data_IF_190266600251
#
_entry.id   IF_190266600251
#
_cell.length_a   1.000
_cell.length_b   1.000
_cell.length_c   1.000
_cell.angle_alpha   90.00
_cell.angle_beta   90.00
_cell.angle_gamma   90.00
#
_symmetry.space_group_name_H-M   'P 1'
#
loop_
_entity.id
_entity.type
_entity.pdbx_description
1 polymer ?
#
# COMPACT_ATOMS: atom_id res chain seq x y z
N UNK A 1 -31.88 -6.76 39.19
CA UNK A 1 -31.78 -7.03 37.84
C UNK A 1 -31.70 -5.93 36.81
N UNK A 2 -31.62 -5.47 36.73
CA UNK A 2 -31.24 -3.99 35.75
C UNK A 2 -30.74 -4.83 33.69
N UNK A 3 -32.06 -5.16 33.23
CA UNK A 3 -31.82 -5.33 32.03
C UNK A 3 -30.73 -4.46 31.02
N UNK A 4 -30.06 -4.48 30.75
CA UNK A 4 -29.16 -4.07 29.21
C UNK A 4 -30.08 -4.30 28.44
N UNK A 5 -30.63 -2.83 27.63
CA UNK A 5 -31.34 -3.22 26.61
C UNK A 5 -29.72 -2.93 25.19
N UNK A 6 -29.71 -3.87 23.93
CA UNK A 6 -29.02 -3.95 23.10
C UNK A 6 -29.07 -2.59 22.10
N UNK A 7 -28.12 -1.96 22.38
CA UNK A 7 -27.57 -0.84 21.55
C UNK A 7 -28.04 -0.73 20.47
N UNK A 8 -29.47 -0.47 19.42
CA UNK A 8 -29.25 -0.49 18.21
C UNK A 8 -28.58 0.35 16.97
N UNK A 9 -27.43 -0.66 16.78
CA UNK A 9 -26.21 -0.29 15.56
C UNK A 9 -27.03 -0.22 13.94
N UNK A 10 -28.12 0.63 14.56
CA UNK A 10 -28.82 0.79 13.07
C UNK A 10 -28.84 2.51 12.55
N UNK A 11 -27.42 2.84 12.67
CA UNK A 11 -26.67 4.03 11.94
C UNK A 11 -26.25 3.36 10.25
N UNK A 12 -27.73 3.43 9.20
CA UNK A 12 -27.67 3.59 8.36
C UNK A 12 -26.55 4.10 7.78
N UNK A 13 -25.22 3.88 7.89
CA UNK A 13 -23.80 4.72 6.68
C UNK A 13 -24.66 4.59 5.27
N UNK A 14 -24.56 5.64 4.77
CA UNK A 14 -24.79 5.70 3.23
C UNK A 14 -23.40 5.46 2.74
N UNK A 15 -23.03 4.08 2.32
CA UNK A 15 -21.59 3.60 1.77
C UNK A 15 -21.89 4.15 0.40
N UNK A 16 -20.57 4.50 -0.10
CA UNK A 16 -20.86 5.29 -1.52
C UNK A 16 -20.90 4.34 -2.87
N UNK A 17 -21.66 4.54 -3.51
CA UNK A 17 -21.96 3.37 -4.42
C UNK A 17 -21.01 2.41 -5.19
N UNK A 18 -20.37 3.68 -5.42
CA UNK A 18 -18.55 3.87 -6.03
C UNK A 18 -17.63 2.69 -5.40
N UNK A 19 -17.55 2.97 -4.05
CA UNK A 19 -16.56 1.88 -3.18
C UNK A 19 -17.44 0.33 -3.87
N UNK A 20 -18.36 0.25 -3.25
CA UNK A 20 -19.22 -1.31 -3.59
C UNK A 20 -18.52 -1.60 -4.64
N UNK A 21 -19.19 -0.84 -5.89
CA UNK A 21 -19.06 -1.74 -7.12
C UNK A 21 -17.40 -1.53 -7.46
N UNK A 22 -16.31 -0.74 -7.06
CA UNK A 22 -15.04 -1.22 -6.70
C UNK A 22 -14.58 -2.88 -5.77
N UNK A 23 -14.84 -2.74 -4.76
CA UNK A 23 -14.65 -3.93 -3.89
C UNK A 23 -15.23 -5.03 -4.88
N UNK A 24 -16.27 -5.19 -5.34
CA UNK A 24 -17.10 -6.24 -6.32
C UNK A 24 -16.07 -6.84 -7.42
N UNK A 25 -15.39 -5.90 -7.92
CA UNK A 25 -14.27 -6.33 -8.67
C UNK A 25 -13.07 -6.90 -8.75
N UNK A 26 -12.53 -7.59 -6.93
CA UNK A 26 -12.02 -8.27 -6.15
C UNK A 26 -12.00 -9.42 -5.63
N UNK A 27 -11.10 -10.23 -6.23
CA UNK A 27 -11.33 -12.02 -6.25
C UNK A 27 -10.86 -12.02 -4.50
N UNK A 28 -9.80 -10.99 -3.74
CA UNK A 28 -9.38 -11.19 -2.59
C UNK A 28 -8.92 -9.48 -2.03
N UNK A 29 -9.75 -8.96 -0.77
CA UNK A 29 -9.35 -7.54 -1.05
C UNK A 29 -8.30 -6.91 -0.26
N UNK A 30 -7.77 -7.23 -1.38
CA UNK A 30 -6.08 -6.80 -1.59
C UNK A 30 -5.21 -5.54 -2.56
N UNK A 31 -4.58 -4.82 -2.01
CA UNK A 31 -3.97 -3.50 -2.82
C UNK A 31 -2.37 -3.90 -2.58
N UNK A 32 -2.09 -4.36 -3.85
CA UNK A 32 -0.73 -4.83 -3.49
C UNK A 32 -0.08 -2.92 -3.98
N UNK A 33 0.87 -2.92 -2.39
CA UNK A 33 0.87 -1.62 -2.29
C UNK A 33 2.38 -0.85 -3.68
N UNK A 34 2.21 0.69 -3.66
CA UNK A 34 3.35 0.98 -4.79
C UNK A 34 4.52 1.09 -4.34
N UNK A 35 5.47 0.00 -4.69
CA UNK A 35 7.08 0.33 -4.20
C UNK A 35 7.95 1.16 -5.06
N UNK A 36 8.62 1.57 -4.74
CA UNK A 36 9.32 3.06 -5.26
C UNK A 36 10.34 2.13 -6.14
N UNK A 37 11.15 2.01 -7.58
CA UNK A 37 11.62 1.85 -8.09
C UNK A 37 11.47 -0.02 -8.27
N UNK A 38 10.20 -0.55 -7.74
CA UNK A 38 10.11 -2.35 -8.13
C UNK A 38 9.13 -2.35 -8.71
N UNK A 39 7.38 -1.70 -8.43
CA UNK A 39 6.53 -2.26 -8.76
C UNK A 39 6.66 -1.41 -10.48
N UNK A 40 6.47 -1.92 -11.31
CA UNK A 40 6.36 -2.28 -12.93
C UNK A 40 5.00 -2.32 -13.40
N UNK A 41 4.74 -2.00 -14.99
CA UNK A 41 3.59 -2.54 -15.77
C UNK A 41 3.30 -3.85 -15.25
N UNK A 42 4.55 -4.80 -15.55
CA UNK A 42 3.81 -6.23 -15.51
C UNK A 42 3.24 -6.79 -14.01
N UNK A 43 4.06 -6.07 -12.90
CA UNK A 43 3.25 -6.48 -11.85
C UNK A 43 1.98 -6.05 -11.42
N UNK A 44 1.91 -4.60 -11.94
CA UNK A 44 0.31 -4.30 -12.04
C UNK A 44 -0.29 -4.47 -13.12
N UNK A 45 -0.24 -5.43 -13.88
CA UNK A 45 -1.08 -5.86 -14.63
C UNK A 45 -1.45 -7.41 -14.31
N UNK A 46 -0.63 -8.44 -13.57
CA UNK A 46 -0.31 -9.49 -13.09
C UNK A 46 -1.23 -9.87 -11.95
N UNK A 47 -0.98 -8.65 -11.36
CA UNK A 47 -2.10 -8.39 -9.86
C UNK A 47 -3.54 -8.03 -10.25
N UNK A 48 -3.56 -7.33 -11.42
CA UNK A 48 -4.99 -6.76 -12.23
C UNK A 48 -6.13 -8.23 -12.85
N UNK A 49 -5.03 -9.03 -13.07
CA UNK A 49 -5.71 -10.23 -13.58
C UNK A 49 -5.87 -11.28 -13.10
N UNK A 50 -5.41 -11.08 -11.90
CA UNK A 50 -5.56 -12.11 -11.14
C UNK A 50 -6.43 -11.45 -10.01
N UNK A 51 -7.41 -10.53 -10.04
CA UNK A 51 -8.05 -9.97 -9.07
C UNK A 51 -7.98 -9.41 -7.72
N UNK A 52 -6.82 -9.04 -7.78
CA UNK A 52 -6.42 -7.76 -6.59
C UNK A 52 -5.82 -6.50 -7.16
N UNK A 53 -5.93 -5.30 -6.60
CA UNK A 53 -5.48 -4.30 -7.00
C UNK A 53 -3.74 -4.30 -7.21
N UNK A 54 -3.76 -3.68 -8.32
CA UNK A 54 -2.47 -3.51 -8.81
C UNK A 54 -1.90 -1.59 -8.39
N UNK A 55 -0.68 -1.26 -7.95
CA UNK A 55 -0.76 -0.21 -8.06
C UNK A 55 1.29 0.31 -8.06
N UNK A 56 1.55 1.27 -8.51
CA UNK A 56 2.58 1.96 -8.71
C UNK A 56 2.52 3.09 -8.43
N UNK A 57 3.85 4.03 -8.32
CA UNK A 57 4.42 5.14 -8.21
C UNK A 57 4.76 5.87 -9.26
N UNK A 58 3.72 6.88 -10.03
CA UNK A 58 4.23 8.02 -11.23
C UNK A 58 5.09 8.31 -11.43
N UNK A 59 6.21 8.43 -10.21
CA UNK A 59 7.99 8.67 -10.02
C UNK A 59 8.80 7.50 -10.29
N UNK A 60 8.07 6.19 -10.41
CA UNK A 60 8.67 4.93 -11.00
C UNK A 60 9.74 5.20 -12.48
N UNK A 61 8.73 6.11 -13.01
CA UNK A 61 9.02 6.88 -14.49
C UNK A 61 9.48 8.06 -14.19
N UNK A 62 11.01 8.19 -14.96
CA UNK A 62 11.65 9.73 -15.06
C UNK A 62 10.78 10.91 -15.28
N UNK A 63 9.98 10.86 -16.29
CA UNK A 63 9.24 11.72 -17.22
C UNK A 63 8.04 11.28 -16.95
N UNK A 64 7.22 12.09 -17.60
CA UNK A 64 5.46 12.17 -17.16
C UNK A 64 4.85 11.68 -18.35
N UNK A 65 5.88 11.92 -19.57
CA UNK A 65 5.59 11.06 -21.06
C UNK A 65 5.67 9.43 -20.48
N UNK A 66 6.96 8.93 -19.90
CA UNK A 66 7.23 7.78 -19.49
C UNK A 66 5.98 7.16 -18.64
N UNK A 67 5.38 7.89 -17.98
CA UNK A 67 4.20 7.47 -16.84
C UNK A 67 3.46 7.15 -17.32
N UNK A 68 2.69 8.32 -18.50
CA UNK A 68 1.64 7.71 -20.10
C UNK A 68 2.10 6.95 -20.27
N UNK A 69 3.19 6.31 -20.92
CA UNK A 69 3.52 5.10 -21.79
C UNK A 69 3.09 3.91 -20.65
N UNK A 70 3.58 3.94 -19.86
CA UNK A 70 2.93 2.57 -18.58
C UNK A 70 1.73 2.57 -18.44
N UNK A 71 0.69 3.79 -18.26
CA UNK A 71 -0.94 3.72 -18.19
C UNK A 71 -1.63 3.39 -19.04
N UNK A 72 -0.61 3.22 -20.68
CA UNK A 72 -1.53 3.29 -21.30
C UNK A 72 -1.23 1.77 -21.59
N UNK A 73 0.19 1.12 -21.43
CA UNK A 73 0.51 0.02 -21.41
C UNK A 73 -0.50 -0.90 -20.71
N UNK A 74 -0.48 -0.78 -19.35
CA UNK A 74 -1.31 -1.42 -18.45
C UNK A 74 -2.83 -1.77 -18.84
N UNK A 75 -3.29 -0.48 -19.52
CA UNK A 75 -5.29 -0.69 -19.57
C UNK A 75 -4.95 -1.30 -21.28
N UNK A 76 -4.41 -1.24 -22.13
CA UNK A 76 -4.00 -1.94 -23.71
C UNK A 76 -4.19 -3.71 -22.85
N UNK A 77 -3.29 -3.96 -22.43
CA UNK A 77 -3.02 -5.03 -21.05
C UNK A 77 -4.19 -6.02 -20.76
N UNK A 78 -4.57 -4.90 -19.92
CA UNK A 78 -5.90 -5.64 -19.38
C UNK A 78 -7.25 -5.52 -20.20
N UNK A 79 -7.47 -4.87 -20.99
CA UNK A 79 -8.52 -4.34 -22.27
C UNK A 79 -8.54 -5.71 -22.80
N UNK A 80 -6.65 -5.93 -23.49
CA UNK A 80 -6.71 -7.13 -24.37
C UNK A 80 -7.05 -8.96 -23.64
N UNK A 81 -7.04 -8.64 -22.08
CA UNK A 81 -7.19 -9.88 -21.00
C UNK A 81 -8.50 -10.17 -20.73
N UNK A 82 -9.60 -8.89 -20.49
CA UNK A 82 -10.82 -8.68 -20.54
C UNK A 82 -11.41 -9.59 -21.95
N UNK A 83 -10.91 -8.80 -23.26
CA UNK A 83 -11.30 -9.55 -24.15
C UNK A 83 -11.40 -11.27 -24.66
N UNK A 84 -10.02 -11.27 -24.16
CA UNK A 84 -9.74 -13.00 -24.64
C UNK A 84 -10.14 -13.59 -23.76
N UNK A 85 -11.08 -13.45 -22.37
CA UNK A 85 -11.08 -14.26 -21.14
C UNK A 85 -12.57 -14.12 -20.85
N UNK A 86 -13.46 -13.01 -21.06
CA UNK A 86 -14.35 -12.55 -20.75
C UNK A 86 -14.43 -12.10 -19.14
N UNK A 87 -13.62 -12.34 -18.43
CA UNK A 87 -13.28 -11.85 -17.35
C UNK A 87 -12.53 -10.42 -17.22
N UNK A 88 -13.46 -9.84 -16.53
CA UNK A 88 -13.34 -8.09 -15.72
C UNK A 88 -12.26 -8.51 -15.02
N UNK A 89 -10.61 -7.76 -14.83
CA UNK A 89 -9.70 -7.84 -14.34
C UNK A 89 -9.93 -6.59 -13.33
N UNK A 90 -9.66 -6.72 -11.54
CA UNK A 90 -9.19 -5.54 -10.91
C UNK A 90 -8.88 -4.80 -11.63
N UNK A 91 -9.28 -3.35 -10.67
CA UNK A 91 -8.75 -1.86 -10.81
C UNK A 91 -7.34 -2.07 -10.79
N UNK A 92 -6.79 -1.06 -11.19
CA UNK A 92 -4.84 -0.48 -11.01
C UNK A 92 -5.34 0.58 -10.85
N UNK A 93 -4.10 1.01 -9.44
CA UNK A 93 -3.93 2.40 -9.18
C UNK A 93 -3.22 2.94 -9.30
N UNK A 94 -2.78 4.63 -9.12
CA UNK A 94 -1.20 5.26 -9.63
C UNK A 94 -1.35 6.31 -8.20
N UNK A 95 -0.06 5.66 -7.09
CA UNK A 95 0.42 6.89 -6.35
C UNK A 95 1.15 7.61 -6.76
N UNK A 96 0.82 9.19 -6.53
CA UNK A 96 1.29 10.28 -6.47
C UNK A 96 1.45 10.76 -5.26
N UNK A 97 2.61 11.58 -5.01
CA UNK A 97 3.62 12.37 -4.12
C UNK A 97 3.14 13.60 -4.08
N UNK A 98 2.35 13.83 -3.19
CA UNK A 98 1.66 15.22 -3.35
C UNK A 98 2.55 16.50 -2.25
N UNK A 99 4.13 16.48 -2.55
CA UNK A 99 4.57 17.14 -1.83
C UNK A 99 5.14 19.04 -3.12
N UNK A 100 5.35 19.81 -2.25
CA UNK A 100 6.12 20.98 -3.12
C UNK A 100 6.97 20.49 -4.16
N UNK A 101 8.13 19.74 -3.62
CA UNK A 101 9.29 19.51 -4.19
C UNK A 101 9.12 18.50 -5.47
N UNK A 102 7.80 17.67 -5.80
CA UNK A 102 7.37 17.32 -6.72
C UNK A 102 6.96 17.94 -7.71
N UNK A 103 7.39 19.00 -8.73
CA UNK A 103 7.47 19.61 -9.66
C UNK A 103 6.38 18.79 -10.85
N UNK A 104 6.27 17.36 -10.89
CA UNK A 104 5.41 17.00 -11.50
C UNK A 104 3.76 16.44 -11.37
N UNK A 105 3.82 16.98 -10.14
CA UNK A 105 2.29 16.31 -9.91
C UNK A 105 0.92 16.73 -10.63
N UNK A 106 1.11 17.97 -11.22
CA UNK A 106 0.06 18.63 -11.94
C UNK A 106 0.46 17.70 -13.31
N UNK A 107 1.14 17.55 -14.10
CA UNK A 107 1.79 16.94 -15.29
C UNK A 107 1.18 15.51 -15.26
N UNK A 108 1.54 14.61 -13.79
CA UNK A 108 0.69 13.57 -14.08
C UNK A 108 -0.20 12.85 -13.76
N UNK A 109 -0.55 14.14 -12.47
CA UNK A 109 -2.26 14.41 -12.58
C UNK A 109 -3.40 14.28 -13.96
N UNK A 110 -2.70 14.86 -14.41
CA UNK A 110 -3.46 15.27 -16.37
C UNK A 110 -3.01 14.03 -16.91
N UNK A 111 -2.13 13.84 -17.08
CA UNK A 111 -2.14 11.86 -17.58
C UNK A 111 -3.26 11.23 -16.45
N UNK A 112 -3.60 10.57 -15.38
CA UNK A 112 -4.06 9.78 -14.55
C UNK A 112 -5.64 10.44 -14.81
N UNK A 113 -6.04 11.83 -15.24
CA UNK A 113 -7.84 12.14 -15.46
C UNK A 113 -7.72 12.02 -16.95
N UNK A 114 -7.17 12.00 -18.02
CA UNK A 114 -6.76 11.95 -19.43
C UNK A 114 -7.12 10.31 -19.42
N UNK A 115 -6.72 9.34 -18.96
CA UNK A 115 -6.70 8.03 -19.25
C UNK A 115 -7.55 7.45 -18.40
N UNK A 116 -8.81 8.60 -17.33
CA UNK A 116 -9.54 7.83 -16.01
C UNK A 116 -9.01 7.07 -14.88
N UNK A 117 -7.69 6.86 -14.64
CA UNK A 117 -6.91 5.86 -13.57
C UNK A 117 -8.13 6.02 -12.80
N UNK A 118 -8.70 4.59 -12.02
CA UNK A 118 -9.18 4.14 -11.20
C UNK A 118 -8.75 4.36 -9.79
N UNK A 119 -8.28 4.47 -9.53
CA UNK A 119 -7.43 4.42 -8.43
C UNK A 119 -6.40 5.62 -8.53
N UNK A 120 -6.41 6.65 -7.71
CA UNK A 120 -5.42 7.64 -6.85
C UNK A 120 -4.70 7.23 -5.50
N UNK A 121 -3.78 7.01 -5.23
CA UNK A 121 -3.11 6.73 -4.19
C UNK A 121 -2.19 8.43 -3.90
N UNK A 122 -3.01 8.88 -2.97
CA UNK A 122 -2.07 10.43 -2.46
C UNK A 122 -1.23 10.65 -1.42
N UNK A 123 -0.17 10.58 -1.73
CA UNK A 123 1.25 10.42 0.09
C UNK A 123 1.49 11.79 -0.11
N UNK A 124 2.31 12.08 1.48
CA UNK A 124 2.87 13.59 1.99
C UNK A 124 2.22 14.69 1.88
N UNK A 125 0.53 14.68 1.16
CA UNK A 125 -0.42 15.87 1.58
C UNK A 125 -1.99 15.25 0.66
N UNK A 126 -2.89 15.68 1.23
CA UNK A 126 -4.20 15.44 1.12
C UNK A 126 -4.56 17.00 0.39
N UNK A 127 -4.87 17.14 -0.86
CA UNK A 127 -5.43 18.06 -1.42
C UNK A 127 -6.53 18.22 -2.05
N UNK A 128 -7.80 19.03 -1.47
CA UNK A 128 -8.92 19.16 -2.21
C UNK A 128 -8.96 18.86 -3.50
N UNK A 129 -8.36 20.08 -4.07
CA UNK A 129 -8.39 20.10 -5.75
C UNK A 129 -8.41 18.71 -6.80
N UNK A 130 -7.21 17.87 -5.81
CA UNK A 130 -6.95 16.16 -6.72
C UNK A 130 -8.11 15.69 -6.59
N UNK A 131 -8.70 15.70 -5.24
CA UNK A 131 -9.93 14.39 -4.97
C UNK A 131 -11.09 15.35 -6.20
N UNK A 132 -11.32 16.48 -6.40
CA UNK A 132 -12.76 16.95 -7.44
C UNK A 132 -12.08 16.90 -9.05
N UNK A 133 -11.02 16.55 -9.14
CA UNK A 133 -10.45 16.47 -10.38
C UNK A 133 -11.08 14.81 -10.90
N UNK A 134 -10.09 13.81 -10.14
CA UNK A 134 -10.51 12.68 -9.62
C UNK A 134 -11.75 12.00 -9.30
N UNK A 135 -12.45 12.52 -8.64
CA UNK A 135 -14.45 12.50 -8.56
C UNK A 135 -14.90 13.13 -10.42
N UNK A 136 -14.46 14.06 -10.55
CA UNK A 136 -14.72 14.84 -12.13
C UNK A 136 -15.15 13.14 -13.24
N UNK A 137 -14.53 12.43 -13.00
CA UNK A 137 -13.91 11.40 -14.48
C UNK A 137 -14.49 10.45 -13.39
N UNK A 138 -15.01 10.23 -12.48
CA UNK A 138 -15.34 8.82 -11.89
C UNK A 138 -14.06 7.66 -10.96
N UNK A 139 -13.22 8.38 -10.50
CA UNK A 139 -12.10 7.35 -9.89
C UNK A 139 -12.33 7.67 -8.72
N UNK A 140 -11.60 7.35 -7.55
CA UNK A 140 -11.49 6.64 -5.93
C UNK A 140 -9.81 7.44 -5.91
N UNK A 141 -9.80 8.16 -4.46
CA UNK A 141 -8.78 8.61 -3.94
C UNK A 141 -8.35 7.82 -2.29
N UNK A 142 -7.68 7.49 -2.19
CA UNK A 142 -7.43 7.05 -1.18
C UNK A 142 -5.90 7.99 -0.52
N UNK A 143 -5.69 7.88 1.07
CA UNK A 143 -4.52 8.27 1.06
C UNK A 143 -4.12 8.01 2.20
N UNK A 144 -2.82 7.99 2.39
CA UNK A 144 -2.13 7.35 3.40
C UNK A 144 -1.60 8.08 4.52
N UNK A 145 -2.40 7.45 5.45
CA UNK A 145 -1.74 8.09 7.28
C UNK A 145 -1.18 7.32 8.61
N UNK A 146 -0.64 7.93 9.16
CA UNK A 146 0.13 7.70 10.03
C UNK A 146 -0.48 7.54 11.60
N UNK A 147 -1.39 8.83 11.72
CA UNK A 147 -2.34 9.25 13.10
C UNK A 147 -3.63 9.88 12.56
N UNK A 148 -4.26 9.98 13.54
CA UNK A 148 -5.23 10.81 13.54
C UNK A 148 -5.59 11.94 12.68
N UNK A 149 -4.78 12.74 13.14
CA UNK A 149 -4.57 14.31 12.98
C UNK A 149 -4.32 14.21 11.01
N UNK A 150 -3.66 13.52 10.58
CA UNK A 150 -4.08 12.80 8.85
C UNK A 150 -5.12 12.50 8.65
N UNK A 151 -5.92 11.24 9.49
CA UNK A 151 -7.09 11.06 9.07
C UNK A 151 -8.18 12.16 8.80
N UNK A 152 -7.86 13.37 9.98
CA UNK A 152 -9.02 14.67 9.67
C UNK A 152 -9.11 15.05 8.53
N UNK A 153 -7.55 15.82 8.12
CA UNK A 153 -7.33 16.14 6.87
C UNK A 153 -7.47 15.81 5.90
N UNK A 154 -7.32 14.20 5.72
CA UNK A 154 -7.61 14.14 4.07
C UNK A 154 -8.96 13.62 4.70
N UNK A 155 -9.86 13.54 5.44
CA UNK A 155 -11.28 13.59 5.53
C UNK A 155 -11.86 15.12 5.41
N UNK A 156 -11.61 15.85 5.64
CA UNK A 156 -11.64 17.27 4.55
C UNK A 156 -10.94 17.17 3.48
N UNK A 157 -10.08 16.75 3.30
CA UNK A 157 -10.34 16.67 1.90
C UNK A 157 -11.36 16.38 1.03
N UNK A 158 -12.20 15.24 1.58
CA UNK A 158 -12.99 14.76 0.59
C UNK A 158 -12.79 13.21 -0.06
N UNK A 159 -11.55 12.59 0.27
CA UNK A 159 -11.01 11.17 0.06
C UNK A 159 -12.26 10.41 0.59
N UNK A 160 -11.83 9.10 -0.34
CA UNK A 160 -12.85 7.99 -0.59
C UNK A 160 -12.40 6.56 0.45
N UNK A 161 -11.07 6.97 0.58
CA UNK A 161 -10.23 5.79 1.58
C UNK A 161 -9.35 6.55 2.48
N UNK A 162 -8.73 5.84 3.67
CA UNK A 162 -7.74 6.14 4.27
C UNK A 162 -6.69 4.83 4.42
N UNK A 163 -5.52 4.65 3.94
CA UNK A 163 -4.98 3.79 4.10
C UNK A 163 -3.60 4.02 5.73
N UNK A 164 -4.13 3.48 6.43
CA UNK A 164 -3.46 3.64 7.74
C UNK A 164 -2.20 2.95 7.96
N UNK A 165 -0.99 3.43 7.35
CA UNK A 165 0.52 2.84 7.86
C UNK A 165 0.65 2.81 9.08
N UNK A 166 0.44 1.49 9.38
CA UNK A 166 0.99 1.10 11.10
C UNK A 166 2.24 0.83 11.14
N UNK A 167 2.61 0.96 12.53
CA UNK A 167 3.54 0.05 13.20
C UNK A 167 4.25 -1.14 12.29
N UNK A 168 5.42 -1.08 11.82
CA UNK A 168 5.91 -2.63 11.17
C UNK A 168 5.62 -2.27 9.56
N UNK A 169 5.22 -1.12 8.94
CA UNK A 169 4.79 -1.40 7.22
C UNK A 169 6.11 -1.23 6.60
N UNK A 170 6.62 -1.28 5.76
CA UNK A 170 7.99 -1.44 5.37
C UNK A 170 7.96 0.47 4.64
N UNK A 171 9.08 0.57 4.26
CA UNK A 171 9.10 2.14 4.44
C UNK A 171 8.98 3.44 5.20
N UNK A 172 8.06 4.86 4.84
CA UNK A 172 7.63 5.36 5.50
C UNK A 172 6.44 4.78 6.63
N UNK A 173 7.24 4.73 7.74
CA UNK A 173 5.57 3.87 8.41
C UNK A 173 5.19 4.90 9.75
N UNK A 174 3.98 4.73 10.16
CA UNK A 174 4.06 5.08 11.55
C UNK A 174 4.31 4.16 12.71
N UNK A 175 4.17 5.28 13.78
CA UNK A 175 4.11 3.75 14.99
C UNK A 175 3.75 3.29 15.82
N UNK A 176 2.16 3.76 15.29
CA UNK A 176 0.88 3.08 16.02
C UNK A 176 0.88 1.96 15.68
N UNK A 177 -0.02 1.18 16.84
CA UNK A 177 -0.39 -0.50 16.58
C UNK A 177 -1.68 -0.06 15.90
N UNK A 178 -1.90 -1.55 14.86
CA UNK A 178 -3.07 -1.13 13.89
C UNK A 178 -4.38 -1.49 14.96
N UNK A 179 -4.79 -2.10 15.89
CA UNK A 179 -5.88 -1.76 16.58
C UNK A 179 -5.80 -0.31 17.06
N UNK A 180 -5.36 0.14 17.57
CA UNK A 180 -5.67 1.56 18.18
C UNK A 180 -5.88 2.39 17.19
N UNK A 181 -5.05 2.63 15.93
CA UNK A 181 -4.94 3.25 14.77
C UNK A 181 -6.17 3.34 14.33
N UNK A 182 -6.43 2.32 13.93
CA UNK A 182 -7.99 1.60 13.25
C UNK A 182 -8.97 1.94 14.11
N UNK A 183 -9.00 1.92 15.41
CA UNK A 183 -10.17 2.84 16.37
C UNK A 183 -10.40 4.13 16.31
N UNK A 184 -9.04 4.64 15.98
CA UNK A 184 -9.86 6.36 16.56
C UNK A 184 -9.97 6.66 14.92
N UNK A 185 -9.59 6.05 14.31
CA UNK A 185 -9.86 6.67 12.35
C UNK A 185 -11.44 6.69 12.53
N UNK A 186 -11.78 4.91 12.53
CA UNK A 186 -13.01 4.48 12.65
C UNK A 186 -14.31 5.91 13.09
N UNK A 187 -14.06 6.54 14.31
CA UNK A 187 -14.74 7.55 14.76
C UNK A 187 -14.83 8.86 14.49
N UNK A 188 -14.26 9.44 13.28
CA UNK A 188 -14.06 10.10 12.08
C UNK A 188 -14.09 10.05 11.05
N UNK A 189 -14.27 8.43 10.45
CA UNK A 189 -14.29 8.31 9.31
C UNK A 189 -15.06 7.28 9.43
N UNK A 190 -15.72 7.44 8.05
CA UNK A 190 -16.78 6.18 7.89
C UNK A 190 -17.03 5.78 6.66
N UNK A 191 -16.11 6.28 5.25
CA UNK A 191 -15.54 5.78 4.52
C UNK A 191 -14.70 4.26 4.36
N UNK A 192 -14.32 3.59 2.94
CA UNK A 192 -13.18 2.56 3.43
C UNK A 192 -11.53 3.10 4.18
N UNK A 193 -11.32 1.94 4.94
CA UNK A 193 -10.30 1.83 5.87
C UNK A 193 -9.27 0.51 4.84
N UNK A 194 -8.08 0.81 4.60
CA UNK A 194 -7.27 -0.10 4.02
C UNK A 194 -6.11 0.13 5.20
N UNK A 195 -5.74 -1.05 5.49
CA UNK A 195 -4.58 -1.62 6.53
C UNK A 195 -3.42 -1.63 6.00
N UNK A 196 -2.42 -1.13 6.41
CA UNK A 196 -0.80 -1.48 5.91
C UNK A 196 0.19 -1.74 7.25
N UNK A 197 0.87 -2.63 7.12
CA UNK A 197 1.64 -3.05 7.74
C UNK A 197 1.79 -4.64 8.48
N UNK A 198 2.75 -5.22 8.64
CA UNK A 198 2.98 -6.62 8.76
C UNK A 198 1.79 -7.33 8.19
N UNK A 199 1.43 -7.26 7.01
CA UNK A 199 0.68 -8.33 6.04
C UNK A 199 1.30 -8.91 4.87
N UNK A 200 1.10 -9.93 4.86
CA UNK A 200 2.28 -11.10 4.43
C UNK A 200 1.30 -12.29 3.79
N UNK A 201 0.65 -12.58 3.97
CA UNK A 201 -0.28 -14.42 4.27
C UNK A 201 -1.55 -13.80 4.28
N UNK A 202 -2.20 -14.78 3.96
CA UNK A 202 -3.87 -15.27 3.63
C UNK A 202 -4.46 -15.20 5.50
N UNK A 203 -3.58 -15.45 6.03
CA UNK A 203 -4.14 -14.98 7.35
C UNK A 203 -3.79 -13.57 7.97
N UNK A 204 -3.10 -13.14 7.55
CA UNK A 204 -2.79 -11.42 8.12
C UNK A 204 -4.37 -10.95 7.41
N UNK A 205 -4.57 -11.37 6.05
CA UNK A 205 -5.37 -10.37 5.77
C UNK A 205 -6.89 -10.51 6.55
N UNK A 206 -7.10 -11.69 6.49
CA UNK A 206 -8.47 -12.05 7.39
C UNK A 206 -8.47 -11.60 9.07
N UNK A 207 -6.83 -10.93 9.41
CA UNK A 207 -6.60 -10.40 11.15
C UNK A 207 -6.74 -9.42 10.57
N UNK A 208 -6.38 -8.29 9.29
CA UNK A 208 -6.86 -7.08 9.10
C UNK A 208 -8.38 -6.78 9.11
N UNK A 209 -8.91 -7.40 8.07
CA UNK A 209 -10.43 -7.42 8.16
C UNK A 209 -10.89 -7.14 9.32
N UNK A 210 -10.99 -8.22 10.42
CA UNK A 210 -11.46 -8.65 11.81
C UNK A 210 -11.10 -7.37 12.96
N UNK A 211 -9.74 -6.64 12.58
CA UNK A 211 -9.51 -5.41 12.98
C UNK A 211 -10.06 -4.57 12.91
N UNK A 212 -10.60 -4.61 11.31
CA UNK A 212 -12.08 -3.44 10.81
C UNK A 212 -11.41 -2.50 9.76
N UNK A 213 -10.86 -3.35 9.06
CA UNK A 213 -9.88 -2.68 8.20
C UNK A 213 -11.25 -3.48 6.75
N UNK A 214 -11.15 -2.71 5.45
CA UNK A 214 -11.96 -2.96 4.33
C UNK A 214 -11.28 -3.84 3.82
N UNK A 215 -9.84 -3.38 3.07
CA UNK A 215 -9.27 -4.12 2.19
C UNK A 215 -7.20 -3.80 3.51
N UNK A 216 -6.95 -5.14 2.76
CA UNK A 216 -5.27 -5.04 3.30
C UNK A 216 -4.30 -4.75 2.07
N UNK A 217 -3.31 -3.40 2.54
CA UNK A 217 -2.48 -2.94 1.62
C UNK A 217 -0.89 -3.55 1.89
N UNK A 218 -0.96 -4.58 1.05
CA UNK A 218 0.69 -5.26 0.79
C UNK A 218 1.59 -4.86 0.12
N UNK A 219 2.65 -4.52 0.66
CA UNK A 219 4.05 -4.23 -0.10
C UNK A 219 5.29 -5.06 -0.15
N UNK A 220 6.00 -5.29 1.16
CA UNK A 220 7.21 -6.76 1.39
C UNK A 220 6.82 -7.38 0.70
N UNK A 221 5.65 -8.44 0.99
CA UNK A 221 5.13 -9.81 0.36
C UNK A 221 5.75 -9.88 -1.03
N UNK A 222 4.80 -7.96 -1.60
CA UNK A 222 4.79 -7.61 -3.66
C UNK A 222 6.12 -7.61 -4.07
N UNK A 223 7.18 -7.32 -2.79
CA UNK A 223 8.92 -7.24 -3.13
C UNK A 223 9.15 -9.15 -3.94
N UNK A 224 8.59 -10.09 -3.15
CA UNK A 224 9.30 -11.25 -3.21
C UNK A 224 8.36 -12.07 -4.19
N UNK A 225 7.94 -11.00 -5.63
CA UNK A 225 7.55 -11.93 -6.60
C UNK A 225 8.37 -11.68 -7.80
N UNK A 226 7.84 -12.63 -9.09
CA UNK A 226 8.87 -12.76 -10.10
C UNK A 226 8.87 -11.34 -10.48
N UNK A 227 7.57 -11.00 -11.07
CA UNK A 227 7.59 -9.46 -11.65
C UNK A 227 7.53 -8.17 -11.27
N UNK A 228 8.05 -8.06 -9.76
CA UNK A 228 9.03 -7.29 -9.39
C UNK A 228 10.24 -6.69 -9.75
N UNK A 229 10.71 -5.65 -9.81
CA UNK A 229 11.81 -5.28 -10.25
C UNK A 229 12.59 -5.14 -9.19
N UNK A 230 12.73 -5.92 -8.26
CA UNK A 230 13.70 -5.84 -7.37
C UNK A 230 14.98 -7.23 -7.55
N UNK A 231 15.97 -6.61 -7.44
CA UNK A 231 17.45 -7.17 -7.94
C UNK A 231 16.64 -8.76 -6.50
N UNK A 232 17.63 -9.57 -7.36
CA UNK A 232 17.25 -10.96 -6.66
C UNK A 232 18.18 -10.94 -4.99
N UNK A 233 19.29 -10.23 -5.43
CA UNK A 233 19.85 -10.10 -3.60
C UNK A 233 18.83 -9.49 -2.71
N UNK A 234 18.09 -8.61 -3.46
CA UNK A 234 17.11 -7.69 -2.39
C UNK A 234 16.01 -8.77 -1.77
N UNK A 235 15.59 -9.59 -2.86
CA UNK A 235 15.03 -10.39 -2.55
C UNK A 235 15.16 -11.82 -1.42
N UNK A 236 16.39 -12.35 -1.94
CA UNK A 236 16.82 -12.96 -1.20
C UNK A 236 17.05 -12.95 0.72
N UNK A 237 17.86 -11.61 0.86
CA UNK A 237 17.67 -10.76 2.04
C UNK A 237 16.80 -10.42 2.39
N UNK A 238 15.26 -10.49 2.08
CA UNK A 238 13.98 -10.51 2.78
C UNK A 238 13.80 -11.98 3.26
N UNK A 239 14.30 -12.65 2.58
CA UNK A 239 13.58 -14.28 2.67
C UNK A 239 14.65 -14.99 3.80
N UNK A 240 15.69 -14.19 3.97
CA UNK A 240 16.76 -14.78 4.95
C UNK A 240 16.28 -13.92 6.57
N UNK A 241 15.71 -12.80 6.15
CA UNK A 241 15.68 -11.83 7.42
C UNK A 241 13.94 -11.99 8.54
N UNK A 242 14.08 -11.88 9.36
CA UNK A 242 13.29 -11.78 11.08
C UNK A 242 12.49 -10.50 10.70
N UNK A 243 11.74 -10.18 11.74
CA UNK A 243 10.81 -9.15 11.77
C UNK A 243 11.84 -8.00 12.78
N UNK A 244 13.16 -9.05 13.32
CA UNK A 244 14.09 -8.28 14.86
C UNK A 244 15.14 -7.17 13.58
N UNK A 245 15.20 -7.83 12.00
CA UNK A 245 16.10 -7.22 11.26
C UNK A 245 15.31 -5.86 10.86
N UNK A 246 13.86 -5.36 11.40
CA UNK A 246 13.59 -4.72 10.43
C UNK A 246 14.27 -3.10 11.99
N UNK A 247 14.66 -2.11 10.94
CA UNK A 247 15.37 -0.86 11.75
C UNK A 247 14.43 0.46 11.43
N UNK A 248 13.76 0.55 12.62
CA UNK A 248 12.97 1.82 12.18
C UNK A 248 13.87 3.40 12.44
N UNK A 249 14.01 4.11 11.89
CA UNK A 249 15.37 5.16 11.22
C UNK A 249 14.92 6.11 10.60
N UNK A 250 15.23 7.34 10.75
CA UNK A 250 15.32 8.67 10.34
C UNK A 250 16.54 8.59 9.18
N UNK A 251 17.69 8.15 9.57
CA UNK A 251 19.61 8.75 9.63
C UNK A 251 19.68 8.15 8.45
N UNK A 252 18.90 7.56 7.18
CA UNK A 252 18.97 7.47 5.80
C UNK A 252 17.93 8.12 5.17
N UNK A 253 16.69 8.76 4.91
CA UNK A 253 16.12 9.51 4.22
C UNK A 253 15.55 11.02 4.90
N UNK A 254 16.04 11.19 6.19
CA UNK A 254 15.54 12.28 7.22
C UNK A 254 14.30 12.08 7.51
N UNK A 255 13.23 10.88 7.13
CA UNK A 255 11.92 11.15 7.93
C UNK A 255 11.90 9.53 7.97
N UNK A 256 11.38 9.09 9.14
CA UNK A 256 11.18 7.47 9.83
C UNK A 256 10.79 6.50 8.88
N UNK A 257 11.66 5.92 8.70
CA UNK A 257 11.49 4.76 7.83
C UNK A 257 11.60 3.62 8.44
N UNK A 258 11.24 2.19 7.84
CA UNK A 258 11.60 0.47 8.07
C UNK A 258 12.45 0.47 7.21
N UNK A 259 13.82 -0.21 7.48
CA UNK A 259 15.00 -0.54 6.76
C UNK A 259 15.51 -2.33 6.78
N UNK A 260 16.10 -3.31 6.04
CA UNK A 260 16.57 -4.17 6.53
C UNK A 260 17.87 -3.34 7.13
N UNK A 261 18.19 -3.94 8.25
CA UNK A 261 19.44 -4.35 8.80
C UNK A 261 20.55 -4.64 7.95
N UNK A 262 20.61 -5.41 7.49
CA UNK A 262 21.57 -6.32 6.78
C UNK A 262 21.87 -5.04 5.65
N UNK A 263 21.08 -4.26 4.86
CA UNK A 263 21.53 -4.10 4.05
C UNK A 263 21.58 -2.69 3.99
N UNK A 264 21.73 -1.67 5.92
CA UNK A 264 22.37 -0.91 6.34
C UNK A 264 23.98 -1.06 6.40
N UNK A 265 24.08 -2.84 7.52
CA UNK A 265 25.19 -3.02 7.67
C UNK A 265 26.47 -2.89 6.11
N UNK A 266 25.53 -3.54 4.94
CA UNK A 266 26.60 -3.56 3.77
C UNK A 266 26.84 -2.16 3.36
N UNK A 267 26.15 -1.30 3.71
CA UNK A 267 26.36 0.20 3.12
C UNK A 267 27.63 0.20 4.48
N UNK A 268 27.90 0.06 5.42
CA UNK A 268 28.75 0.33 5.87
C UNK A 268 28.14 1.38 7.41
N UNK A 269 26.85 1.32 7.29
CA UNK A 269 26.12 1.99 8.17
C UNK A 269 26.01 1.47 9.84
N UNK A 270 26.56 1.57 10.68
CA UNK A 270 26.74 1.53 11.94
C UNK A 270 25.28 1.50 13.09
N UNK A 271 25.23 0.26 13.75
CA UNK A 271 23.90 0.59 15.13
C UNK A 271 24.12 1.83 15.80
N UNK A 272 24.95 2.43 15.83
CA UNK A 272 24.77 4.30 16.62
C UNK A 272 24.97 5.05 15.33
N UNK A 273 24.80 4.91 14.27
CA UNK A 273 24.19 5.78 13.73
C UNK A 273 22.68 5.60 12.82
N UNK A 274 21.78 4.65 12.89
CA UNK A 274 20.81 4.49 12.43
C UNK A 274 20.56 5.08 13.79
N UNK A 275 20.78 4.98 15.04
CA UNK A 275 20.25 5.09 16.35
C UNK A 275 20.36 6.45 16.49
N UNK A 276 21.94 7.52 15.79
CA UNK A 276 21.27 9.13 15.99
C UNK A 276 19.83 9.11 14.84
N UNK A 277 19.62 10.72 15.62
CA UNK A 277 18.33 11.23 14.53
C UNK A 277 18.86 11.89 13.52
N UNK A 278 20.30 12.52 13.65
CA UNK A 278 21.06 13.00 12.55
C UNK A 278 21.03 12.32 10.95
N UNK A 279 20.49 13.27 9.88
CA UNK A 279 20.44 12.13 8.67
C UNK A 279 22.27 12.05 8.29
N UNK A 280 22.73 10.97 7.84
CA UNK A 280 23.81 10.32 7.25
C UNK A 280 23.90 11.30 5.98
N UNK A 281 24.94 11.87 5.77
CA UNK A 281 25.32 12.79 4.21
C UNK A 281 25.91 11.73 3.27
N UNK A 282 25.45 11.21 2.53
CA UNK A 282 25.74 10.23 1.36
C UNK A 282 26.64 10.68 0.34
N UNK A 283 27.06 12.10 0.73
CA UNK A 283 27.84 12.77 -0.61
C UNK A 283 27.30 14.06 -0.72
N UNK A 284 28.19 15.10 -1.05
CA UNK A 284 27.87 16.43 -1.52
C UNK A 284 27.10 16.16 -3.24
N UNK A 285 25.74 16.36 -2.89
CA UNK A 285 25.31 16.41 -4.18
C UNK A 285 24.08 17.18 -4.34
N UNK A 286 24.30 18.86 -4.36
CA UNK A 286 23.47 19.76 -4.31
C UNK A 286 21.64 19.60 -4.05
N UNK A 287 21.03 18.55 -4.43
CA UNK A 287 19.82 18.38 -5.02
C UNK A 287 19.78 17.63 -3.85
N UNK A 288 18.76 17.64 -2.77
CA UNK A 288 18.44 16.72 -2.06
C UNK A 288 17.29 15.23 -2.21
N UNK A 289 16.52 15.94 -3.39
CA UNK A 289 16.14 15.00 -4.25
C UNK A 289 16.90 13.70 -4.60
N UNK A 290 17.94 14.07 -5.33
CA UNK A 290 18.76 12.97 -6.07
C UNK A 290 19.20 12.26 -4.95
N UNK A 291 20.35 12.78 -3.94
CA UNK A 291 20.54 11.88 -2.67
C UNK A 291 19.68 11.33 -2.06
N UNK A 292 18.30 11.26 -2.22
CA UNK A 292 17.35 10.35 -1.64
C UNK A 292 17.09 9.84 -2.35
N UNK A 293 16.89 9.76 -3.60
CA UNK A 293 16.57 8.64 -4.59
C UNK A 293 17.56 8.00 -4.56
N UNK A 294 18.63 8.14 -4.56
CA UNK A 294 20.08 6.91 -4.11
C UNK A 294 20.26 6.42 -2.90
N UNK A 295 19.70 7.09 -1.94
CA UNK A 295 20.21 5.96 -0.91
C UNK A 295 18.60 5.04 -1.05
N UNK A 296 17.58 4.96 -1.50
CA UNK A 296 16.61 4.19 -1.47
C UNK A 296 16.95 3.41 -2.53
N UNK A 297 17.55 3.23 -3.57
CA UNK A 297 18.30 2.39 -4.22
C UNK A 297 19.31 1.65 -4.36
N UNK A 298 19.62 2.61 -3.27
CA UNK A 298 20.96 1.17 -2.23
C UNK A 298 21.20 0.33 -1.04
N UNK A 299 19.89 1.05 -0.13
CA UNK A 299 19.38 1.22 1.08
C UNK A 299 18.15 0.15 1.00
N UNK A 300 17.59 -1.26 1.28
CA UNK A 300 16.66 -1.76 1.20
C UNK A 300 15.60 -1.59 2.08
N UNK A 301 14.42 -1.40 1.51
CA UNK A 301 13.19 -1.07 3.00
C UNK A 301 12.25 -2.32 2.79
N UNK A 302 11.98 -2.88 3.93
CA UNK A 302 11.18 -3.86 4.24
C UNK A 302 10.30 -3.80 5.79
N UNK A 303 8.67 -4.02 5.62
CA UNK A 303 8.27 -4.02 6.84
C UNK A 303 8.39 -5.34 7.71
N UNK A 304 8.00 -5.51 8.79
CA UNK A 304 8.75 -6.71 9.56
C UNK A 304 7.69 -7.80 9.57
N UNK A 305 6.40 -7.93 8.64
CA UNK A 305 5.90 -8.68 7.57
C UNK A 305 6.87 -10.11 7.12
N UNK A 306 8.16 -9.53 7.23
CA UNK A 306 9.30 -10.37 6.19
C UNK A 306 9.26 -11.68 6.99
N UNK A 307 9.11 -12.35 8.00
CA UNK A 307 9.25 -12.95 8.58
C UNK A 307 8.44 -14.44 8.18
N UNK A 308 7.35 -13.84 7.18
CA UNK A 308 6.21 -15.15 6.73
C UNK A 308 7.11 -15.13 4.94
N UNK A 309 7.70 -14.19 4.76
CA UNK A 309 8.17 -14.49 3.34
C UNK A 309 9.02 -15.74 3.42
N UNK A 310 8.71 -16.26 2.54
CA UNK A 310 10.43 -17.47 2.12
C UNK A 310 10.30 -18.23 0.62
N UNK A 311 10.11 -17.35 0.02
CA UNK A 311 9.91 -18.14 -1.62
C UNK A 311 9.64 -16.21 -1.98
N UNK A 312 9.66 -16.62 -3.78
CA UNK A 312 9.50 -15.45 -4.75
C UNK A 312 8.68 -16.04 -5.70
N UNK A 313 7.43 -16.43 -6.15
CA UNK A 313 6.69 -17.19 -6.50
C UNK A 313 6.13 -15.93 -7.82
N UNK A 314 5.37 -16.59 -8.29
CA UNK A 314 4.38 -15.39 -9.51
C UNK A 314 3.81 -14.96 -8.66
N UNK A 315 3.09 -13.53 -8.85
CA UNK A 315 1.52 -13.35 -8.75
C UNK A 315 0.26 -13.98 -9.56
N UNK A 316 0.27 -14.62 -10.40
CA UNK A 316 -0.39 -16.07 -10.43
C UNK A 316 -0.05 -17.10 -9.84
N UNK A 317 0.56 -17.62 -9.18
CA UNK A 317 0.68 -18.81 -7.89
C UNK A 317 0.38 -18.17 -6.32
N UNK A 318 1.19 -16.69 -6.34
CA UNK A 318 0.80 -15.94 -4.76
C UNK A 318 -0.65 -16.15 -4.52
N UNK A 319 -1.27 -15.48 -5.27
CA UNK A 319 -2.57 -14.57 -5.14
C UNK A 319 -4.01 -15.83 -4.35
N UNK A 320 -3.28 -16.80 -5.51
CA UNK A 320 -4.46 -18.17 -5.31
C UNK A 320 -3.93 -19.16 -3.77
N UNK A 321 -2.41 -18.37 -3.27
CA UNK A 321 -2.17 -18.97 -2.15
C UNK A 321 -2.90 -18.46 -1.01
N UNK A 322 -3.08 -16.81 -1.28
CA UNK A 322 -3.58 -16.09 -0.28
C UNK A 322 -4.66 -16.29 -0.14
N UNK A 323 -5.49 -16.29 -0.99
CA UNK A 323 -6.63 -16.90 -1.26
C UNK A 323 -7.00 -18.13 -0.36
N UNK A 324 -5.88 -19.38 -0.60
CA UNK A 324 -6.84 -20.65 0.24
C UNK A 324 -6.25 -20.13 1.48
N UNK A 325 -5.61 -19.45 2.06
CA UNK A 325 -5.05 -19.04 3.43
C UNK A 325 -6.11 -18.31 3.87
N UNK A 326 -6.25 -17.18 3.29
CA UNK A 326 -7.43 -16.62 3.71
C UNK A 326 -9.46 -17.00 4.31
N UNK A 327 -9.55 -18.12 3.09
CA UNK A 327 -10.28 -18.99 3.43
C UNK A 327 -10.29 -19.95 4.39
N UNK A 328 -9.11 -20.60 4.52
CA UNK A 328 -9.15 -21.00 5.57
C UNK A 328 -9.00 -20.71 7.47
N UNK A 329 -8.39 -19.28 7.48
CA UNK A 329 -8.55 -18.75 8.31
C UNK A 329 -10.07 -18.41 8.66
N UNK A 330 -10.69 -17.86 7.40
CA UNK A 330 -12.46 -17.40 7.56
C UNK A 330 -13.49 -19.01 8.50
N UNK A 331 -12.67 -20.13 7.90
CA UNK A 331 -13.78 -21.20 8.03
C UNK A 331 -13.13 -21.75 9.49
N UNK A 332 -12.01 -21.00 10.16
CA UNK A 332 -11.51 -20.97 11.58
C UNK A 332 -12.19 -20.61 12.55
N UNK A 333 -12.24 -19.43 12.14
CA UNK A 333 -12.97 -18.33 12.58
C UNK A 333 -14.70 -19.11 12.87
N UNK A 334 -15.43 -19.01 11.88
CA UNK A 334 -17.00 -19.93 12.17
C UNK A 334 -16.82 -20.82 12.81
N UNK A 335 -15.65 -21.98 12.95
CA UNK A 335 -15.73 -22.46 14.17
C UNK A 335 -15.32 -22.15 15.36
N UNK A 336 -14.56 -21.19 15.57
CA UNK A 336 -14.92 -20.60 17.11
C UNK A 336 -16.21 -19.83 17.31
N UNK A 337 -17.07 -19.39 16.34
CA UNK A 337 -18.07 -18.82 16.60
C UNK A 337 -19.44 -20.14 17.04
N UNK A 338 -19.45 -21.15 16.68
CA UNK A 338 -19.91 -22.56 17.20
C UNK A 338 -19.58 -22.77 18.42
N UNK A 339 -18.12 -22.50 19.05
CA UNK A 339 -17.53 -22.73 20.59
C UNK A 339 -17.85 -22.07 21.61
N UNK A 340 -18.38 -20.59 21.15
CA UNK A 340 -18.45 -19.54 22.09
C UNK A 340 -20.05 -19.35 21.94
N UNK A 341 -21.04 -19.50 21.02
CA UNK A 341 -22.24 -19.08 21.03
C UNK A 341 -23.54 -20.10 21.32
#
# INVERSE_FOLDING_TARGET
MMRCQPLSLNGQLKENKMDKDFYKSLDLPVIAAPLFLISGPEMVIECCKNGIVGTFPALNQRTTEGFEDWVIQIKDALALFEKETGKKPAPFGVNLIVHPTNIRVKADLDVCEKHKVPLIITSLGAVPQIVDIVHNYGGLVYHDIIKKRHAEKASEAGVDGLILVAAGAGGHAGTLHPIPLINEVKKIFSKTIVLSGCLSNGNDIASALQMGADIAYMGTRFINVKESRAEDNYKDMIMQSSAEDIVYTAAVSGVNANFLRPSLEAMGITEEQWKDTKKINFGNTSDLAESEAKAWKTIWSAGQGVTSIKDSPSISELVPMLKEEFVFALDKQKKLLDTYT
#
